data_IF_624840658409
#
_entry.id   IF_624840658409
#
_cell.length_a   1.000
_cell.length_b   1.000
_cell.length_c   1.000
_cell.angle_alpha   90.00
_cell.angle_beta   90.00
_cell.angle_gamma   90.00
#
_symmetry.space_group_name_H-M   'P 1'
#
loop_
_entity.id
_entity.type
_entity.pdbx_description
1 polymer ?
#
# COMPACT_ATOMS: atom_id res chain seq x y z
N UNK A 1 1.97 -18.12 -13.21
CA UNK A 1 2.36 -16.81 -13.00
C UNK A 1 2.84 -16.29 -12.23
N UNK A 2 4.07 -15.32 -12.52
CA UNK A 2 4.45 -14.64 -11.57
C UNK A 2 3.91 -13.87 -11.18
N UNK A 3 3.65 -13.56 -10.06
CA UNK A 3 2.81 -12.42 -9.25
C UNK A 3 3.03 -11.15 -9.47
N UNK A 4 2.27 -10.51 -9.92
CA UNK A 4 2.56 -8.83 -10.24
C UNK A 4 3.17 -7.87 -8.90
N UNK A 5 3.97 -7.01 -9.35
CA UNK A 5 4.11 -6.45 -7.94
C UNK A 5 3.68 -6.03 -7.10
N UNK A 6 2.36 -5.42 -7.74
CA UNK A 6 0.87 -4.89 -7.05
C UNK A 6 0.91 -5.97 -6.14
N UNK A 7 0.66 -7.28 -6.46
CA UNK A 7 -0.28 -8.39 -5.39
C UNK A 7 0.99 -9.20 -4.09
N UNK A 8 1.81 -8.27 -4.29
CA UNK A 8 2.69 -8.58 -3.46
C UNK A 8 2.49 -7.55 -2.37
N UNK A 9 2.71 -6.39 -2.95
CA UNK A 9 2.70 -4.89 -1.70
C UNK A 9 1.24 -5.13 -1.71
N UNK A 10 -0.10 -5.14 -2.11
CA UNK A 10 -1.17 -5.86 -1.62
C UNK A 10 -1.34 -6.55 -0.47
N UNK A 11 -0.68 -8.00 -0.11
CA UNK A 11 -0.42 -8.67 0.75
C UNK A 11 0.44 -8.25 1.53
N UNK A 12 1.61 -7.38 1.37
CA UNK A 12 2.31 -6.85 2.52
C UNK A 12 1.38 -5.61 3.44
N UNK A 13 0.64 -4.93 2.68
CA UNK A 13 -0.50 -4.09 3.60
C UNK A 13 -1.17 -4.83 4.31
N UNK A 14 -1.95 -5.79 3.79
CA UNK A 14 -2.43 -6.90 4.69
C UNK A 14 -2.01 -7.28 6.00
N UNK A 15 -1.05 -8.06 5.30
CA UNK A 15 -0.44 -9.23 6.44
C UNK A 15 0.57 -8.25 7.68
N UNK A 16 1.37 -7.38 7.02
CA UNK A 16 2.84 -7.10 7.57
C UNK A 16 2.41 -5.58 7.75
N UNK A 17 1.17 -4.57 7.62
CA UNK A 17 0.67 -3.46 7.90
C UNK A 17 -0.36 -3.66 8.99
N UNK A 18 -1.34 -4.59 8.70
CA UNK A 18 -2.52 -5.13 9.23
C UNK A 18 -3.72 -3.96 8.79
N UNK A 19 -3.44 -3.65 7.50
CA UNK A 19 -4.50 -2.86 7.04
C UNK A 19 -5.80 -2.96 6.83
N UNK A 20 -6.96 -2.94 6.93
CA UNK A 20 -8.05 -3.38 6.49
C UNK A 20 -8.35 -3.44 5.01
N UNK A 21 -9.31 -4.26 4.81
CA UNK A 21 -9.44 -4.62 3.41
C UNK A 21 -9.99 -3.52 2.57
N UNK A 22 -10.86 -2.70 3.11
CA UNK A 22 -11.76 -1.35 2.91
C UNK A 22 -11.01 -0.22 2.57
N UNK A 23 -9.55 -0.06 3.62
CA UNK A 23 -8.47 0.98 3.62
C UNK A 23 -8.11 0.48 2.40
N UNK A 24 -7.81 -0.57 1.49
CA UNK A 24 -6.52 -0.91 1.05
C UNK A 24 -7.30 -0.64 -0.48
N UNK A 25 -8.60 -1.33 -0.40
CA UNK A 25 -9.68 -0.77 -1.49
C UNK A 25 -10.11 0.68 -2.11
N UNK A 26 -10.21 1.53 -0.91
CA UNK A 26 -10.27 2.64 -1.03
C UNK A 26 -8.93 3.53 -1.37
N UNK A 27 -7.78 3.05 -1.32
CA UNK A 27 -6.44 3.33 -1.73
C UNK A 27 -5.87 2.95 -3.22
N UNK A 28 -6.69 1.57 -3.54
CA UNK A 28 -6.64 1.36 -4.91
C UNK A 28 -7.62 2.21 -5.87
N UNK A 29 -8.79 2.13 -5.21
CA UNK A 29 -9.80 3.44 -6.19
C UNK A 29 -8.94 4.72 -6.36
N UNK A 30 -8.66 5.07 -5.41
CA UNK A 30 -8.36 6.68 -5.21
C UNK A 30 -7.08 6.71 -6.23
N UNK A 31 -5.81 5.75 -6.36
CA UNK A 31 -4.54 5.38 -7.14
C UNK A 31 -4.90 5.67 -8.40
N UNK A 32 -4.38 6.40 -9.31
CA UNK A 32 -4.49 6.10 -11.22
C UNK A 32 -3.58 5.05 -11.36
N UNK A 33 -2.14 4.91 -10.53
CA UNK A 33 -1.02 4.15 -10.94
C UNK A 33 -0.51 3.42 -9.57
N UNK A 34 0.32 2.11 -9.62
CA UNK A 34 0.92 2.09 -8.13
C UNK A 34 1.43 2.69 -7.56
N UNK A 35 2.31 3.16 -8.00
CA UNK A 35 3.48 4.32 -7.33
C UNK A 35 2.89 5.44 -6.49
N UNK A 36 1.34 5.49 -6.44
CA UNK A 36 0.82 6.37 -5.92
C UNK A 36 0.14 6.00 -4.84
N UNK A 37 -0.34 4.36 -4.94
CA UNK A 37 -0.71 4.08 -3.83
C UNK A 37 -0.40 4.33 -2.30
N UNK A 38 1.07 4.39 -1.83
CA UNK A 38 1.60 4.80 -0.62
C UNK A 38 1.41 6.34 -0.30
N UNK A 39 1.16 6.87 -1.15
CA UNK A 39 1.21 8.57 -0.78
C UNK A 39 -0.68 8.63 -0.88
N UNK A 40 -1.61 7.85 -1.80
CA UNK A 40 -2.49 8.29 -1.41
C UNK A 40 -3.51 7.56 0.16
N UNK A 41 -2.43 5.93 1.26
CA UNK A 41 -2.92 5.28 1.80
C UNK A 41 -2.38 7.22 2.70
N UNK A 42 -1.49 7.53 2.84
CA UNK A 42 -0.87 8.46 3.57
C UNK A 42 -1.55 9.56 3.58
N UNK A 43 -2.38 10.15 2.41
CA UNK A 43 -3.00 11.35 2.32
C UNK A 43 -4.73 10.99 2.93
N UNK A 44 -5.05 10.20 2.75
CA UNK A 44 -6.10 9.55 3.75
C UNK A 44 -6.03 9.31 4.84
N UNK A 45 -5.02 9.32 5.46
CA UNK A 45 -4.29 9.10 6.58
C UNK A 45 -5.04 8.30 7.26
N UNK A 46 -4.93 6.63 6.02
CA UNK A 46 -4.81 5.40 6.44
C UNK A 46 -3.39 4.95 6.81
N UNK A 47 -2.80 5.61 7.14
CA UNK A 47 -1.19 5.28 7.20
C UNK A 47 -1.07 6.29 8.00
N UNK A 48 0.01 5.83 9.17
CA UNK A 48 1.40 6.98 9.50
C UNK A 48 2.54 7.43 8.95
N UNK A 49 3.12 8.03 9.22
CA UNK A 49 4.49 7.94 8.40
C UNK A 49 5.68 7.79 8.38
N UNK A 50 5.58 6.69 9.27
CA UNK A 50 6.42 5.08 9.90
C UNK A 50 5.83 4.45 9.18
N UNK A 51 4.49 3.96 8.88
CA UNK A 51 4.15 2.73 8.57
C UNK A 51 4.44 3.06 6.83
N UNK A 52 4.15 4.32 6.33
CA UNK A 52 4.47 4.94 5.02
C UNK A 52 6.32 4.85 4.63
N UNK A 53 6.92 5.13 5.78
CA UNK A 53 8.74 4.57 5.06
C UNK A 53 8.61 3.21 5.04
N UNK A 54 8.09 2.43 6.06
CA UNK A 54 7.71 0.85 5.58
C UNK A 54 7.76 0.38 4.31
N UNK A 55 6.56 0.50 3.46
CA UNK A 55 5.60 0.64 2.04
C UNK A 55 6.80 1.06 1.31
N UNK A 56 7.46 1.91 1.85
CA UNK A 56 8.65 2.50 0.50
C UNK A 56 10.17 1.28 0.74
N UNK A 57 10.36 1.28 1.97
CA UNK A 57 11.70 0.33 2.39
C UNK A 57 11.36 -0.88 1.49
N UNK A 58 9.76 -1.59 1.29
CA UNK A 58 9.48 -2.76 1.09
C UNK A 58 9.72 -2.54 -0.58
N UNK A 59 9.59 -1.37 -1.22
CA UNK A 59 9.09 -1.41 -2.69
C UNK A 59 10.46 -1.33 -2.88
N UNK A 60 11.59 -0.77 -2.27
CA UNK A 60 12.73 -0.79 -2.69
C UNK A 60 14.08 -2.01 -2.12
N UNK A 61 12.67 -3.10 -2.07
CA UNK A 61 13.71 -4.47 -1.61
C UNK A 61 14.29 -5.36 -3.08
#
# INVERSE_FOLDING_TARGET
MKPNQIDQLLQFLREELNLPEDSIDLATRQSEATHQLPVVLWQYGLVDLQQLARIWDWEMR
#
